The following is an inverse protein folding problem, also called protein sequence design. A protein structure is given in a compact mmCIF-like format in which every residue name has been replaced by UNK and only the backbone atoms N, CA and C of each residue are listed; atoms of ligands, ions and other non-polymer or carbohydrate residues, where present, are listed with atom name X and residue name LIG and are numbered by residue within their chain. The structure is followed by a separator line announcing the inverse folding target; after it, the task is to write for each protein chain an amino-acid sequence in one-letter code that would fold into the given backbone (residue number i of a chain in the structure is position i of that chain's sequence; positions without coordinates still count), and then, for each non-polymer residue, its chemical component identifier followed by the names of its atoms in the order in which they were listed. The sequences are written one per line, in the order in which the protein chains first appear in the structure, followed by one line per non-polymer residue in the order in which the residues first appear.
data_IF_653754837418
#
_entry.id   IF_653754837418
#
_cell.length_a   1.000
_cell.length_b   1.000
_cell.length_c   1.000
_cell.angle_alpha   90.00
_cell.angle_beta   90.00
_cell.angle_gamma   90.00
#
_symmetry.space_group_name_H-M   'P 1'
#
loop_
_entity.id
_entity.type
_entity.pdbx_description
1 polymer ?
#
# COMPACT_ATOMS: atom_id res chain seq x y z
N UNK A 1 48.12 -13.65 37.81
CA UNK A 1 46.31 -13.31 37.61
C UNK A 1 46.60 -11.57 37.26
N UNK A 2 46.82 -11.57 35.98
CA UNK A 2 47.14 -9.93 35.70
C UNK A 2 47.09 -9.43 34.45
N UNK A 3 46.28 -10.14 33.55
CA UNK A 3 45.96 -10.07 32.35
C UNK A 3 44.60 -9.86 31.64
N UNK A 4 43.56 -9.69 32.60
CA UNK A 4 42.16 -9.76 32.38
C UNK A 4 41.58 -8.31 32.92
N UNK A 5 42.32 -7.71 34.15
CA UNK A 5 42.12 -6.38 34.00
C UNK A 5 42.11 -5.19 33.26
N UNK A 6 43.40 -5.30 32.42
CA UNK A 6 43.15 -4.12 31.33
C UNK A 6 42.50 -3.95 30.12
N UNK A 7 41.62 -5.21 29.63
CA UNK A 7 40.90 -5.42 28.95
C UNK A 7 39.57 -4.74 28.64
N UNK A 8 39.40 -4.87 29.75
CA UNK A 8 37.66 -4.57 30.05
C UNK A 8 37.91 -2.73 30.99
N UNK A 9 38.93 -2.09 30.87
CA UNK A 9 39.01 -0.82 30.79
C UNK A 9 38.95 -0.45 29.37
N UNK A 10 39.74 -0.47 28.55
CA UNK A 10 39.63 -0.32 26.96
C UNK A 10 38.37 -0.14 26.05
N UNK A 11 37.47 -1.03 26.34
CA UNK A 11 36.05 -0.73 25.76
C UNK A 11 34.87 -0.52 26.41
N UNK A 12 34.67 0.10 27.82
CA UNK A 12 34.32 0.93 28.73
C UNK A 12 34.00 2.25 28.20
N UNK A 13 35.78 2.74 28.25
CA UNK A 13 35.69 4.51 27.09
C UNK A 13 35.20 4.51 26.26
N UNK A 14 35.27 3.43 24.85
CA UNK A 14 34.96 4.01 23.70
C UNK A 14 33.38 3.83 23.74
N UNK A 15 32.49 3.46 24.43
CA UNK A 15 30.76 3.67 24.21
C UNK A 15 30.35 5.21 24.89
N UNK A 16 31.20 6.00 25.98
CA UNK A 16 30.61 7.31 26.01
C UNK A 16 31.01 7.79 24.90
N UNK A 17 32.35 7.99 23.76
CA UNK A 17 32.39 8.82 23.23
C UNK A 17 31.25 9.02 21.70
N UNK A 18 31.27 7.90 21.40
CA UNK A 18 29.81 7.57 20.53
C UNK A 18 28.25 8.30 20.72
N UNK A 19 28.08 7.77 21.74
CA UNK A 19 26.93 8.17 22.26
C UNK A 19 26.72 9.97 22.75
N UNK A 20 27.43 10.50 22.75
CA UNK A 20 27.85 12.27 22.61
C UNK A 20 27.68 12.83 21.51
N UNK A 21 28.53 12.27 20.35
CA UNK A 21 28.96 12.76 18.64
C UNK A 21 27.97 12.61 17.52
N UNK A 22 26.74 11.68 17.87
CA UNK A 22 25.56 10.60 16.66
C UNK A 22 24.67 11.43 16.78
N UNK A 23 24.41 12.67 17.92
CA UNK A 23 22.61 12.57 17.87
C UNK A 23 22.26 14.33 17.12
N UNK A 24 23.31 15.20 16.93
CA UNK A 24 23.07 16.11 15.90
C UNK A 24 22.59 15.99 14.52
N UNK A 25 23.92 15.60 13.92
CA UNK A 25 23.61 15.18 12.23
C UNK A 25 22.12 14.20 12.21
N UNK A 26 22.51 13.16 12.97
CA UNK A 26 21.39 11.88 12.72
C UNK A 26 20.41 12.16 13.01
N UNK A 27 19.67 13.19 13.57
CA UNK A 27 18.41 13.79 13.77
C UNK A 27 17.89 14.71 13.20
N UNK A 28 18.73 15.40 12.77
CA UNK A 28 18.65 16.38 10.86
C UNK A 28 18.43 15.23 9.92
N UNK A 29 19.62 14.29 9.88
CA UNK A 29 19.46 13.40 8.82
C UNK A 29 17.91 12.85 8.58
N UNK A 30 17.32 12.56 10.07
CA UNK A 30 16.35 11.29 10.47
C UNK A 30 15.54 12.31 9.96
N UNK A 31 15.22 13.74 10.35
CA UNK A 31 14.10 14.80 9.68
C UNK A 31 14.05 14.79 8.57
N UNK A 32 15.09 15.34 7.50
CA UNK A 32 15.15 15.27 6.10
C UNK A 32 14.39 14.01 5.28
N UNK A 33 15.27 12.86 6.23
CA UNK A 33 14.35 11.30 5.52
C UNK A 33 13.30 11.24 5.66
N UNK A 34 12.37 11.81 6.82
CA UNK A 34 11.04 11.68 7.27
C UNK A 34 10.38 12.76 6.65
N UNK A 35 10.37 14.07 6.07
CA UNK A 35 10.04 14.79 5.52
C UNK A 35 9.66 14.34 4.14
N UNK A 36 10.83 13.94 3.31
CA UNK A 36 11.02 13.55 2.16
C UNK A 36 10.13 12.20 1.81
N UNK A 37 9.86 11.35 3.13
CA UNK A 37 9.39 10.18 2.82
C UNK A 37 7.36 10.37 3.27
N UNK A 38 7.32 11.49 3.90
CA UNK A 38 6.21 12.15 3.51
C UNK A 38 5.95 12.76 2.45
N UNK A 39 6.45 13.47 1.61
CA UNK A 39 6.19 14.39 0.84
C UNK A 39 5.69 13.46 -0.83
N UNK A 40 7.06 11.99 -0.56
CA UNK A 40 6.55 10.36 -1.20
C UNK A 40 5.37 10.42 -1.13
N UNK A 41 5.11 9.82 -0.15
CA UNK A 41 3.57 9.61 0.35
C UNK A 41 2.40 10.27 -0.09
N UNK A 42 2.40 11.93 0.36
CA UNK A 42 1.57 12.83 -0.59
C UNK A 42 1.10 12.88 -2.00
N UNK A 43 2.31 12.56 -2.25
CA UNK A 43 2.65 12.37 -3.92
C UNK A 43 1.85 11.07 -4.22
N UNK A 44 2.31 9.61 -3.96
CA UNK A 44 1.42 8.88 -4.04
C UNK A 44 -0.05 8.28 -3.64
N UNK A 45 -0.27 9.24 -2.40
CA UNK A 45 -1.43 9.71 -2.51
C UNK A 45 -2.53 10.37 -3.25
N UNK A 46 -1.81 11.02 -3.85
CA UNK A 46 -2.59 12.40 -5.03
C UNK A 46 -2.62 11.41 -6.29
N UNK A 47 -1.91 10.45 -6.44
CA UNK A 47 -2.18 9.66 -7.28
C UNK A 47 -2.89 8.73 -7.58
N UNK A 48 -2.77 7.96 -6.37
CA UNK A 48 -4.07 7.00 -5.82
C UNK A 48 -5.08 7.29 -5.69
N UNK A 49 -5.53 8.67 -5.53
CA UNK A 49 -6.78 9.71 -6.03
C UNK A 49 -7.35 9.62 -6.97
N UNK A 50 -6.28 10.41 -7.71
CA UNK A 50 -6.44 10.31 -9.62
C UNK A 50 -6.86 9.05 -10.09
N UNK A 51 -6.06 8.09 -9.94
CA UNK A 51 -6.12 7.03 -10.81
C UNK A 51 -7.67 6.35 -10.21
N UNK A 52 -7.93 6.23 -8.44
CA UNK A 52 -9.50 5.77 -8.32
C UNK A 52 -10.81 6.50 -8.98
N UNK A 53 -10.41 8.10 -9.02
CA UNK A 53 -11.32 8.74 -9.58
C UNK A 53 -11.47 7.80 -11.18
N UNK A 54 -10.79 7.94 -12.14
CA UNK A 54 -9.96 7.54 -13.48
C UNK A 54 -11.75 6.06 -13.26
N UNK A 55 -11.04 5.66 -12.20
CA UNK A 55 -11.36 3.67 -12.61
C UNK A 55 -13.00 4.40 -12.25
N UNK A 56 -13.71 4.77 -11.56
CA UNK A 56 -14.82 5.16 -10.83
C UNK A 56 -15.91 5.95 -12.13
N UNK A 57 -15.09 6.65 -13.11
CA UNK A 57 -15.71 7.08 -13.92
C UNK A 57 -15.50 6.59 -15.26
N UNK A 58 -14.36 5.93 -15.57
CA UNK A 58 -15.03 4.83 -16.92
C UNK A 58 -15.52 3.62 -16.53
N UNK A 59 -15.79 3.47 -15.39
CA UNK A 59 -17.19 2.19 -15.39
C UNK A 59 -16.14 0.51 -15.44
N UNK A 60 -16.58 -0.20 -14.63
CA UNK A 60 -16.07 -1.16 -14.80
C UNK A 60 -16.08 -2.07 -16.17
N UNK A 61 -15.19 -2.65 -16.74
CA UNK A 61 -15.55 -3.20 -18.05
C UNK A 61 -16.14 -4.71 -18.17
N UNK A 62 -16.95 -4.72 -17.23
CA UNK A 62 -18.36 -5.78 -16.95
C UNK A 62 -19.35 -5.44 -16.26
N UNK A 63 -20.74 -6.10 -15.95
CA UNK A 63 -21.87 -5.66 -16.15
C UNK A 63 -22.67 -6.78 -14.87
N UNK A 64 -23.33 -6.36 -13.59
CA UNK A 64 -24.14 -7.48 -12.70
C UNK A 64 -24.90 -8.08 -13.36
N UNK A 65 -25.58 -8.57 -13.19
CA UNK A 65 -26.22 -9.95 -14.15
C UNK A 65 -26.83 -10.79 -12.37
N UNK A 66 -27.91 -11.51 -12.91
CA UNK A 66 -28.61 -12.12 -12.03
C UNK A 66 -27.58 -13.20 -11.74
N UNK A 67 -27.52 -14.10 -11.10
CA UNK A 67 -26.66 -15.75 -11.05
C UNK A 67 -27.50 -16.61 -10.44
N UNK A 68 -28.49 -17.32 -11.50
CA UNK A 68 -28.70 -18.48 -11.06
C UNK A 68 -29.83 -19.03 -9.63
N UNK A 69 -29.92 -18.09 -8.79
CA UNK A 69 -31.01 -18.27 -7.89
C UNK A 69 -30.20 -17.81 -6.69
N UNK A 70 -31.14 -16.76 -5.98
CA UNK A 70 -30.57 -16.29 -4.32
C UNK A 70 -30.34 -14.87 -4.25
N UNK A 71 -30.19 -13.86 -5.17
CA UNK A 71 -30.17 -12.59 -5.14
C UNK A 71 -28.73 -12.09 -5.19
N UNK A 72 -27.82 -12.65 -5.17
CA UNK A 72 -26.31 -12.51 -5.26
C UNK A 72 -26.25 -12.22 -7.34
N UNK A 73 -25.63 -10.87 -7.22
CA UNK A 73 -25.95 -10.71 -8.74
C UNK A 73 -23.42 -11.18 -9.34
N UNK A 74 -23.43 -11.65 -10.03
CA UNK A 74 -22.52 -11.94 -10.35
C UNK A 74 -21.66 -11.08 -11.90
N UNK A 75 -20.81 -10.21 -11.90
CA UNK A 75 -20.21 -9.96 -12.62
C UNK A 75 -19.78 -10.76 -14.13
N UNK A 76 -20.34 -9.99 -14.98
CA UNK A 76 -19.77 -10.79 -16.50
C UNK A 76 -19.39 -9.67 -17.36
N UNK A 77 -18.18 -10.31 -17.98
CA UNK A 77 -17.39 -9.68 -19.05
C UNK A 77 -18.06 -9.80 -20.48
N UNK A 78 -18.37 -9.13 -21.30
CA UNK A 78 -18.44 -9.92 -22.76
C UNK A 78 -17.17 -10.06 -23.33
N UNK A 79 -17.36 -11.63 -24.01
CA UNK A 79 -16.34 -12.12 -24.49
C UNK A 79 -16.18 -12.15 -25.94
N UNK A 80 -16.47 -11.33 -27.03
CA UNK A 80 -17.05 -11.74 -28.38
C UNK A 80 -18.55 -11.53 -28.29
N UNK A 81 -19.33 -12.77 -28.87
CA UNK A 81 -20.80 -13.46 -28.85
C UNK A 81 -21.03 -13.36 -26.92
N UNK A 82 -20.07 -14.23 -26.08
CA UNK A 82 -20.52 -15.25 -25.03
C UNK A 82 -20.39 -14.02 -23.91
N UNK A 83 -20.84 -14.32 -22.77
CA UNK A 83 -21.02 -13.79 -21.40
C UNK A 83 -19.96 -14.33 -20.77
N UNK A 84 -18.71 -13.92 -20.39
CA UNK A 84 -17.94 -14.52 -18.88
C UNK A 84 -18.01 -14.11 -17.92
N UNK A 85 -18.32 -15.33 -17.22
CA UNK A 85 -17.86 -14.86 -15.62
C UNK A 85 -16.74 -14.36 -14.84
N UNK A 86 -16.67 -13.40 -14.51
CA UNK A 86 -15.51 -12.60 -13.85
C UNK A 86 -15.20 -12.07 -12.64
N UNK A 87 -16.49 -12.35 -11.91
CA UNK A 87 -16.14 -12.11 -10.32
C UNK A 87 -17.69 -12.14 -9.91
N UNK A 88 -17.34 -11.62 -8.52
CA UNK A 88 -18.86 -10.78 -8.24
C UNK A 88 -19.18 -9.69 -7.98
N UNK A 89 -20.31 -9.20 -8.04
CA UNK A 89 -20.67 -7.57 -7.08
C UNK A 89 -20.55 -7.26 -6.39
N UNK A 90 -20.82 -5.94 -6.08
CA UNK A 90 -21.05 -5.33 -5.20
C UNK A 90 -21.85 -5.46 -4.43
N UNK A 91 -22.09 -5.64 -2.63
CA UNK A 91 -23.57 -6.08 -2.27
C UNK A 91 -24.24 -4.92 -2.47
N UNK A 92 -25.57 -5.53 -2.91
CA UNK A 92 -26.60 -4.65 -3.07
C UNK A 92 -26.53 -4.24 -4.87
N UNK A 93 -25.52 -3.98 -5.17
CA UNK A 93 -25.08 -3.34 -6.69
C UNK A 93 -26.68 -4.09 -7.49
N UNK A 94 -26.68 -3.08 -8.48
CA UNK A 94 -28.03 -3.19 -9.36
C UNK A 94 -27.68 -3.88 -10.68
N UNK A 95 -28.82 -4.60 -10.76
CA UNK A 95 -28.80 -5.27 -12.16
C UNK A 95 -28.56 -4.03 -13.52
N UNK A 96 -27.40 -4.31 -14.14
CA UNK A 96 -26.51 -3.27 -15.49
C UNK A 96 -25.61 -2.54 -14.47
N UNK A 97 -25.67 -2.15 -13.23
CA UNK A 97 -24.26 -1.88 -12.64
C UNK A 97 -22.99 -2.50 -12.79
N UNK A 98 -22.20 -1.26 -13.69
CA UNK A 98 -20.69 -1.56 -14.06
C UNK A 98 -19.67 -2.21 -12.54
N UNK A 99 -18.95 -3.48 -13.35
CA UNK A 99 -18.35 -4.10 -12.31
C UNK A 99 -16.95 -4.56 -13.07
N UNK A 100 -15.89 -4.40 -12.33
CA UNK A 100 -14.64 -4.79 -12.79
C UNK A 100 -14.19 -6.43 -12.55
N UNK A 101 -14.41 -6.65 -13.91
CA UNK A 101 -13.28 -7.75 -14.19
C UNK A 101 -12.02 -7.59 -13.89
N UNK A 102 -11.05 -7.65 -13.13
CA UNK A 102 -9.83 -7.74 -13.36
C UNK A 102 -9.01 -9.30 -13.73
N UNK A 103 -8.46 -9.29 -15.14
CA UNK A 103 -8.76 -10.47 -15.76
C UNK A 103 -7.39 -11.12 -14.54
#
# INVERSE_FOLDING_TARGET
MHFTKTIISLFALSSFATARLGDSESSFARREVARDAHEQYLAARDEYIEKRELFRRLGGNGVCKPNGGGGKRACFKKDGRLWKYCGSCRTGAAEGENCLCNA
#
